data_IF_935158124193
#
_entry.id   IF_935158124193
#
_cell.length_a   1.000
_cell.length_b   1.000
_cell.length_c   1.000
_cell.angle_alpha   90.00
_cell.angle_beta   90.00
_cell.angle_gamma   90.00
#
_symmetry.space_group_name_H-M   'P 1'
#
loop_
_entity.id
_entity.type
_entity.pdbx_description
1 polymer ?
#
# COMPACT_ATOMS: atom_id res chain seq x y z
N UNK A 1 -4.26 -10.77 -16.45
CA UNK A 1 -5.12 -9.85 -16.57
C UNK A 1 -4.89 -8.86 -15.17
N UNK A 2 -4.35 -7.59 -15.73
CA UNK A 2 -3.75 -6.85 -14.47
C UNK A 2 -5.21 -6.05 -13.60
N UNK A 3 -5.44 -6.43 -12.72
CA UNK A 3 -6.36 -5.47 -11.83
C UNK A 3 -6.27 -4.52 -11.20
N UNK A 4 -6.31 -3.34 -11.85
CA UNK A 4 -6.15 -2.14 -10.82
C UNK A 4 -6.73 -2.13 -9.54
N UNK A 5 -6.31 -1.59 -8.53
CA UNK A 5 -7.40 -1.46 -7.02
C UNK A 5 -6.94 -0.17 -6.52
N UNK A 6 -8.35 0.84 -6.42
CA UNK A 6 -8.00 1.99 -5.72
C UNK A 6 -9.25 1.85 -4.73
N UNK A 7 -8.59 2.12 -3.40
CA UNK A 7 -9.58 1.83 -2.21
C UNK A 7 -9.12 3.60 -1.33
N UNK A 8 -10.11 3.67 -0.82
CA UNK A 8 -10.39 5.09 -0.46
C UNK A 8 -10.84 5.09 0.64
N UNK A 9 -10.47 5.47 2.37
CA UNK A 9 -11.58 5.43 3.08
C UNK A 9 -10.91 6.05 4.15
N UNK A 10 -11.71 6.87 5.27
CA UNK A 10 -11.54 7.79 6.44
C UNK A 10 -10.94 6.18 7.79
N UNK A 11 -11.16 5.04 7.73
CA UNK A 11 -10.59 4.42 8.13
C UNK A 11 -9.94 3.30 7.73
N UNK A 12 -9.83 1.83 8.26
CA UNK A 12 -9.00 0.58 7.94
C UNK A 12 -9.37 0.58 6.24
N UNK A 13 -8.15 0.42 5.68
CA UNK A 13 -8.36 -0.09 4.11
C UNK A 13 -7.44 -1.78 4.27
N UNK A 14 -8.16 -2.54 3.58
CA UNK A 14 -7.40 -4.11 3.12
C UNK A 14 -8.06 -4.13 1.64
N UNK A 15 -6.42 -4.45 1.08
CA UNK A 15 -6.19 -4.58 -0.38
C UNK A 15 -5.17 -5.19 -0.76
N UNK A 16 -6.49 -6.26 -1.90
CA UNK A 16 -5.30 -7.67 -2.37
C UNK A 16 -5.32 -7.60 -3.75
N UNK A 17 -4.64 -7.60 -4.73
CA UNK A 17 -4.78 -7.65 -6.23
C UNK A 17 -3.34 -8.07 -6.95
N UNK A 18 -3.42 -8.46 -8.00
CA UNK A 18 -2.23 -8.48 -8.98
C UNK A 18 -2.34 -8.18 -10.02
N UNK A 19 -1.29 -6.68 -9.83
CA UNK A 19 -1.06 -5.87 -10.62
C UNK A 19 -1.09 -4.66 -9.73
N UNK A 20 -1.33 -3.25 -9.97
CA UNK A 20 -1.64 -2.19 -9.49
C UNK A 20 -2.81 -1.61 -8.15
N UNK A 21 -1.97 -1.52 -6.84
CA UNK A 21 -3.03 -1.39 -5.66
C UNK A 21 -2.64 0.39 -5.43
N UNK A 22 -3.58 1.29 -5.37
CA UNK A 22 -3.54 2.65 -4.56
C UNK A 22 -4.46 2.32 -3.15
N UNK A 23 -3.81 2.53 -2.47
CA UNK A 23 -4.83 2.74 -0.93
C UNK A 23 -4.35 4.00 -0.35
N UNK A 24 -5.69 4.99 -0.20
CA UNK A 24 -5.39 5.86 0.64
C UNK A 24 -6.33 5.63 1.82
N UNK A 25 -5.85 5.91 3.15
CA UNK A 25 -6.31 5.99 4.61
C UNK A 25 -5.87 6.53 5.76
N UNK A 26 -7.00 6.81 6.31
CA UNK A 26 -6.34 7.91 7.59
C UNK A 26 -6.39 7.41 9.07
N UNK A 27 -6.46 6.20 8.86
CA UNK A 27 -5.76 5.17 9.96
C UNK A 27 -4.31 4.52 9.83
N UNK A 28 -5.68 3.05 9.46
CA UNK A 28 -4.31 1.91 8.66
C UNK A 28 -4.94 1.75 7.14
N UNK A 29 -3.73 1.37 6.72
CA UNK A 29 -3.63 0.36 5.23
C UNK A 29 -3.34 -0.65 4.91
N UNK A 30 -3.62 -1.57 4.36
CA UNK A 30 -3.51 -2.79 4.55
C UNK A 30 -3.17 -3.16 2.73
N UNK A 31 -2.57 -2.82 1.92
CA UNK A 31 -2.40 -3.42 0.54
C UNK A 31 -1.31 -4.72 0.33
N UNK A 32 -2.15 -5.48 -0.02
CA UNK A 32 -1.57 -7.07 -0.78
C UNK A 32 -0.74 -6.73 -2.10
N UNK A 33 -0.08 -6.78 -3.00
CA UNK A 33 -0.43 -7.10 -4.76
C UNK A 33 1.40 -7.55 -5.12
N UNK A 34 0.94 -8.32 -6.23
CA UNK A 34 1.87 -8.85 -6.73
C UNK A 34 1.99 -7.98 -8.06
N UNK A 35 2.97 -6.80 -7.73
CA UNK A 35 3.45 -5.59 -8.49
C UNK A 35 3.67 -4.55 -7.96
N UNK A 36 3.27 -3.31 -8.31
CA UNK A 36 3.17 -2.01 -7.89
C UNK A 36 2.22 -1.39 -6.50
N UNK A 37 2.68 -1.55 -5.49
CA UNK A 37 2.16 -0.79 -4.12
C UNK A 37 1.73 0.65 -3.90
N UNK A 38 1.10 1.35 -4.21
CA UNK A 38 1.63 2.70 -3.34
C UNK A 38 -0.22 2.92 -2.44
N UNK A 39 0.51 3.21 -0.89
CA UNK A 39 -0.06 3.39 0.04
C UNK A 39 0.04 4.62 0.62
N UNK A 40 -0.65 5.46 1.03
CA UNK A 40 -1.05 6.72 1.37
C UNK A 40 -1.70 6.79 3.15
N UNK A 41 -1.32 6.97 3.96
CA UNK A 41 -1.91 7.18 5.20
C UNK A 41 -1.62 8.41 6.47
N UNK A 42 -1.77 8.67 7.46
CA UNK A 42 -1.97 9.32 8.30
C UNK A 42 -1.11 8.78 9.42
N UNK A 43 -1.44 7.43 9.56
CA UNK A 43 -1.22 6.09 10.82
C UNK A 43 -0.14 5.00 10.03
N UNK A 44 -1.05 3.84 10.58
CA UNK A 44 -0.15 2.26 10.21
C UNK A 44 -0.47 1.95 8.30
N UNK A 45 0.76 1.80 8.49
CA UNK A 45 0.58 1.61 7.00
C UNK A 45 1.52 -0.10 6.75
N UNK A 46 0.53 -1.12 6.37
CA UNK A 46 1.52 -2.35 6.25
C UNK A 46 1.09 -2.95 4.49
N UNK A 47 2.28 -2.65 3.96
CA UNK A 47 2.34 -2.88 2.32
C UNK A 47 3.27 -4.05 1.92
N UNK A 48 2.76 -4.81 1.78
CA UNK A 48 3.11 -6.54 0.77
C UNK A 48 3.32 -6.32 -0.60
N UNK A 49 4.38 -6.08 -1.25
CA UNK A 49 4.62 -5.91 -2.68
C UNK A 49 5.76 -7.31 -3.13
N UNK A 50 5.56 -8.04 -4.68
CA UNK A 50 6.35 -8.77 -5.01
C UNK A 50 7.32 -7.83 -5.95
N UNK A 51 7.00 -6.79 -6.13
CA UNK A 51 7.34 -5.92 -6.81
C UNK A 51 7.96 -4.30 -6.55
N UNK A 52 7.30 -3.08 -6.66
CA UNK A 52 7.83 -1.84 -6.27
C UNK A 52 6.67 -1.91 -5.12
N UNK A 53 6.99 -0.93 -3.74
CA UNK A 53 6.32 -0.84 -2.89
C UNK A 53 6.02 0.60 -2.29
N UNK A 54 5.76 1.60 -2.54
CA UNK A 54 5.44 3.40 -2.74
C UNK A 54 4.47 3.13 -1.14
N UNK A 55 4.75 3.96 0.05
CA UNK A 55 4.46 4.26 1.17
C UNK A 55 4.67 5.57 1.65
N UNK A 56 4.01 6.49 1.73
CA UNK A 56 3.82 8.06 2.11
C UNK A 56 2.90 7.83 3.15
N UNK A 57 3.28 8.01 4.32
CA UNK A 57 2.80 7.98 5.95
C UNK A 57 3.44 8.50 7.14
N UNK A 58 2.33 9.48 7.75
CA UNK A 58 2.58 10.20 9.01
C UNK A 58 2.83 9.70 9.44
N UNK A 59 3.12 8.31 9.85
CA UNK A 59 2.74 7.33 11.12
C UNK A 59 3.68 6.41 11.18
N UNK A 60 3.45 4.91 10.93
CA UNK A 60 4.51 3.89 10.96
C UNK A 60 4.21 3.16 9.66
N UNK A 61 5.32 2.72 9.54
CA UNK A 61 5.36 1.92 7.88
C UNK A 61 5.81 0.49 7.70
N UNK A 62 5.74 -0.73 8.05
CA UNK A 62 5.67 -2.01 7.70
C UNK A 62 5.62 -2.13 5.99
N UNK A 63 6.87 -1.91 4.86
CA UNK A 63 6.54 -2.26 3.25
C UNK A 63 7.53 -3.54 3.80
N UNK A 64 7.24 -4.20 2.61
CA UNK A 64 7.77 -5.60 2.74
C UNK A 64 7.61 -5.75 0.95
N UNK A 65 8.99 -5.41 0.12
CA UNK A 65 8.95 -5.79 -1.15
C UNK A 65 9.41 -6.74 -1.38
N UNK A 66 9.56 -7.59 -2.63
CA UNK A 66 10.55 -8.56 -2.88
C UNK A 66 10.88 -7.74 -4.04
N UNK A 67 11.59 -6.81 -4.45
CA UNK A 67 11.85 -5.70 -5.52
C UNK A 67 12.38 -4.50 -4.60
N UNK A 68 12.43 -2.83 -5.30
CA UNK A 68 12.50 -1.82 -5.23
C UNK A 68 11.27 -1.43 -3.89
N UNK A 69 11.56 -1.32 -2.54
CA UNK A 69 11.02 -0.57 -2.24
C UNK A 69 11.51 1.07 -1.60
N UNK A 70 10.70 2.08 -2.06
CA UNK A 70 10.17 3.46 -1.75
C UNK A 70 10.18 3.90 -0.21
N UNK A 71 10.04 3.85 0.64
CA UNK A 71 9.70 4.40 2.25
C UNK A 71 9.96 6.25 2.09
N UNK A 72 8.68 7.44 2.03
CA UNK A 72 9.16 8.18 2.30
C UNK A 72 8.38 8.81 3.75
N UNK A 73 9.24 8.65 4.39
CA UNK A 73 8.58 10.05 5.65
C UNK A 73 7.85 11.13 5.94
#
# INVERSE_FOLDING_TARGET
MQMSFLATSCGSVATTSSGYVAADSSYSALATCCGLVAATSCGYVAATSSGCALANCSGYVAATSFGYGLLWK
#
